data_IF_232239396142
#
_entry.id   IF_232239396142
#
_cell.length_a   1.000
_cell.length_b   1.000
_cell.length_c   1.000
_cell.angle_alpha   90.00
_cell.angle_beta   90.00
_cell.angle_gamma   90.00
#
_symmetry.space_group_name_H-M   'P 1'
#
loop_
_entity.id
_entity.type
_entity.pdbx_description
1 polymer ?
#
# COMPACT_ATOMS: atom_id res chain seq x y z
N UNK A 1 5.81 28.66 17.60
CA UNK A 1 5.73 27.72 16.51
C UNK A 1 3.98 27.77 16.49
N UNK A 2 3.43 28.03 15.43
CA UNK A 2 2.24 28.28 15.51
C UNK A 2 2.02 27.33 14.24
N UNK A 3 0.70 26.47 14.44
CA UNK A 3 0.75 25.19 13.94
C UNK A 3 0.15 25.98 12.34
N UNK A 4 0.10 25.48 11.23
CA UNK A 4 -0.48 26.10 9.92
C UNK A 4 -1.43 25.46 9.84
N UNK A 5 -2.29 26.13 9.49
CA UNK A 5 -3.73 25.89 9.33
C UNK A 5 -4.34 25.05 7.82
N UNK A 6 -4.42 23.71 8.15
CA UNK A 6 -4.54 23.00 6.69
C UNK A 6 -5.85 23.76 5.79
N UNK A 7 -6.02 24.03 5.16
CA UNK A 7 -7.08 24.60 4.21
C UNK A 7 -7.98 23.86 3.66
N UNK A 8 -9.62 24.13 3.96
CA UNK A 8 -10.34 23.19 3.72
C UNK A 8 -10.30 22.45 2.25
N UNK A 9 -10.63 21.18 2.03
CA UNK A 9 -10.74 20.61 0.93
C UNK A 9 -11.61 21.04 0.05
N UNK A 10 -10.83 21.47 -1.13
CA UNK A 10 -11.44 21.81 -2.48
C UNK A 10 -12.98 21.35 -3.08
N UNK A 11 -13.85 21.72 -3.98
CA UNK A 11 -14.66 21.41 -4.62
C UNK A 11 -14.51 19.89 -5.34
N UNK A 12 -13.37 20.05 -5.55
CA UNK A 12 -12.93 19.13 -6.72
C UNK A 12 -12.29 18.08 -6.11
N UNK A 13 -11.80 18.05 -4.87
CA UNK A 13 -11.51 16.70 -4.35
C UNK A 13 -12.68 15.92 -3.51
N UNK A 14 -13.65 16.71 -3.18
CA UNK A 14 -14.98 15.98 -3.09
C UNK A 14 -15.69 15.41 -3.99
N UNK A 15 -16.03 16.41 -4.87
CA UNK A 15 -16.31 15.59 -6.24
C UNK A 15 -15.44 14.33 -6.36
N UNK A 16 -14.13 14.35 -6.50
CA UNK A 16 -13.44 12.69 -6.89
C UNK A 16 -13.61 12.12 -5.67
N UNK A 17 -13.78 12.66 -4.28
CA UNK A 17 -13.88 11.45 -3.44
C UNK A 17 -15.70 10.64 -3.71
N UNK A 18 -16.41 11.22 -4.14
CA UNK A 18 -17.64 10.95 -4.79
C UNK A 18 -17.78 10.13 -5.78
N UNK A 19 -17.17 10.50 -6.51
CA UNK A 19 -16.65 9.61 -7.85
C UNK A 19 -16.11 8.45 -7.79
N UNK A 20 -15.16 8.31 -6.56
CA UNK A 20 -14.25 7.17 -6.46
C UNK A 20 -15.24 5.77 -5.83
N UNK A 21 -16.40 7.07 -4.89
CA UNK A 21 -17.63 5.30 -4.87
C UNK A 21 -18.42 4.73 -5.64
N UNK A 22 -18.01 5.57 -6.62
CA UNK A 22 -19.12 5.06 -8.27
C UNK A 22 -17.82 3.92 -8.60
N UNK A 23 -16.63 4.11 -8.30
CA UNK A 23 -15.92 3.38 -9.20
C UNK A 23 -15.69 1.73 -9.06
N UNK A 24 -15.66 0.81 -9.97
CA UNK A 24 -16.26 -0.29 -9.95
C UNK A 24 -14.65 -1.16 -9.50
N UNK A 25 -13.23 -0.14 -10.02
CA UNK A 25 -12.07 -0.53 -9.44
C UNK A 25 -11.98 0.14 -8.26
N UNK A 26 -11.43 -0.81 -7.02
CA UNK A 26 -11.06 0.08 -5.80
C UNK A 26 -10.10 0.94 -5.43
N UNK A 27 -10.21 2.08 -5.44
CA UNK A 27 -8.80 2.88 -5.10
C UNK A 27 -8.88 3.46 -3.97
N UNK A 28 -8.14 3.36 -2.67
CA UNK A 28 -7.70 3.92 -2.07
C UNK A 28 -7.75 5.70 -1.82
N UNK A 29 -8.50 6.31 -0.79
CA UNK A 29 -9.02 7.54 -0.71
C UNK A 29 -7.76 8.60 -0.82
N UNK A 30 -7.73 9.53 -1.21
CA UNK A 30 -6.57 10.24 -1.61
C UNK A 30 -5.86 11.00 0.20
N UNK A 31 -4.56 10.98 0.37
CA UNK A 31 -4.54 11.71 1.63
C UNK A 31 -5.28 12.85 1.69
N UNK A 32 -5.65 13.67 3.00
CA UNK A 32 -5.94 14.64 3.25
C UNK A 32 -4.63 15.76 3.88
N UNK A 33 -3.61 15.36 3.59
CA UNK A 33 -2.06 16.39 3.90
C UNK A 33 -1.94 17.11 2.88
N UNK A 34 -1.07 18.66 3.41
CA UNK A 34 -0.83 19.17 2.04
C UNK A 34 -0.09 18.61 1.08
N UNK A 35 0.68 17.35 1.42
CA UNK A 35 1.76 17.18 0.32
C UNK A 35 1.55 15.76 -0.22
N UNK A 36 1.98 15.91 -1.72
CA UNK A 36 1.93 14.82 -2.33
C UNK A 36 2.34 13.59 -1.56
N UNK A 37 1.98 12.28 -1.63
CA UNK A 37 2.83 11.04 -1.17
C UNK A 37 3.95 10.29 -2.05
N UNK A 38 4.87 10.27 -1.78
CA UNK A 38 6.34 9.51 -2.73
C UNK A 38 6.22 8.08 -1.76
N UNK A 39 6.52 7.05 -2.67
CA UNK A 39 6.62 5.55 -2.35
C UNK A 39 8.31 5.07 -2.58
N UNK A 40 8.71 4.39 -1.70
CA UNK A 40 10.28 3.79 -2.31
C UNK A 40 9.80 2.67 -1.68
N UNK A 41 10.26 0.86 -2.36
CA UNK A 41 10.28 -0.14 -1.41
C UNK A 41 11.91 -0.17 -1.48
N UNK A 42 12.28 -0.73 -0.08
CA UNK A 42 13.83 -0.93 0.41
C UNK A 42 14.27 -2.56 0.64
N UNK A 43 15.37 -3.07 0.75
CA UNK A 43 15.21 -4.50 0.69
C UNK A 43 16.60 -4.64 1.23
N UNK A 44 17.00 -4.43 2.81
CA UNK A 44 18.08 -4.20 3.27
C UNK A 44 18.86 -5.85 4.00
N UNK A 45 19.51 -5.90 4.24
CA UNK A 45 20.52 -7.58 4.53
C UNK A 45 20.55 -7.04 5.91
N UNK A 46 19.91 -8.02 7.09
CA UNK A 46 19.88 -8.57 8.00
C UNK A 46 21.60 -8.41 8.59
N UNK A 47 22.43 -8.91 7.60
CA UNK A 47 23.54 -8.80 8.31
C UNK A 47 24.18 -7.50 8.08
N UNK A 48 23.77 -5.90 7.92
CA UNK A 48 23.78 -4.98 7.51
C UNK A 48 23.09 -3.77 9.00
N UNK A 49 22.25 -4.93 9.65
CA UNK A 49 21.65 -4.30 10.69
C UNK A 49 21.74 -4.90 12.02
N UNK A 50 22.03 -3.68 12.78
CA UNK A 50 22.47 -3.85 14.46
C UNK A 50 20.96 -4.30 14.92
N UNK A 51 20.96 -5.39 15.40
CA UNK A 51 19.63 -5.83 15.94
C UNK A 51 19.47 -5.79 17.12
N UNK A 52 18.57 -4.62 17.98
CA UNK A 52 18.10 -4.20 19.63
C UNK A 52 18.07 -5.77 20.10
N UNK A 53 17.73 -6.93 19.80
CA UNK A 53 17.22 -8.33 20.60
C UNK A 53 17.83 -9.26 20.12
N UNK A 54 18.09 -10.68 21.02
CA UNK A 54 18.46 -11.48 20.12
C UNK A 54 17.53 -12.30 19.07
N UNK A 55 18.15 -12.92 17.82
CA UNK A 55 17.32 -13.73 17.23
C UNK A 55 16.40 -14.81 17.33
N UNK A 56 15.56 -14.98 17.21
CA UNK A 56 14.54 -15.87 17.05
C UNK A 56 15.01 -17.17 16.56
N UNK A 57 14.99 -18.17 17.37
CA UNK A 57 15.00 -19.74 16.58
C UNK A 57 14.26 -20.16 15.10
N UNK A 58 13.03 -19.28 15.20
CA UNK A 58 12.30 -19.59 14.28
C UNK A 58 12.57 -18.31 12.69
N UNK A 59 13.21 -17.50 13.09
CA UNK A 59 13.90 -16.43 12.04
C UNK A 59 15.17 -16.55 11.90
N UNK A 60 15.95 -17.78 11.81
CA UNK A 60 17.35 -18.45 10.96
C UNK A 60 17.10 -17.84 9.69
N UNK A 61 16.51 -18.51 8.84
CA UNK A 61 16.30 -18.26 7.62
C UNK A 61 15.88 -16.78 7.58
N UNK A 62 16.07 -15.99 8.06
CA UNK A 62 15.28 -14.93 7.26
C UNK A 62 16.74 -13.76 7.19
N UNK A 63 17.37 -13.33 6.20
CA UNK A 63 18.07 -12.62 5.69
C UNK A 63 17.94 -11.48 5.33
N UNK A 64 16.71 -10.68 5.15
CA UNK A 64 16.52 -9.50 4.62
C UNK A 64 15.42 -8.87 5.43
N UNK A 65 15.61 -7.67 5.08
CA UNK A 65 13.81 -6.61 6.02
C UNK A 65 13.71 -6.02 4.86
N UNK A 66 12.20 -6.19 4.85
CA UNK A 66 11.71 -5.55 3.30
C UNK A 66 11.12 -4.69 4.09
N UNK A 67 11.04 -3.02 3.55
CA UNK A 67 10.02 -1.95 4.20
C UNK A 67 9.83 -1.40 2.80
N UNK A 68 8.64 -0.72 2.84
CA UNK A 68 7.34 0.16 2.20
C UNK A 68 7.94 1.48 2.69
N UNK A 69 8.68 2.57 2.65
CA UNK A 69 8.76 3.93 2.47
C UNK A 69 7.38 4.94 2.16
N UNK A 70 6.94 5.90 2.96
CA UNK A 70 6.08 6.53 2.57
C UNK A 70 6.69 7.76 3.18
N UNK A 71 6.60 9.40 1.78
CA UNK A 71 7.54 10.30 2.30
C UNK A 71 7.16 11.61 1.33
N UNK A 72 6.72 12.90 2.03
CA UNK A 72 6.54 13.78 1.42
C UNK A 72 7.30 14.19 0.09
N UNK A 73 6.48 14.02 -0.92
CA UNK A 73 7.31 14.40 -2.51
C UNK A 73 7.12 15.92 -2.74
N UNK A 74 7.67 15.72 -3.61
CA UNK A 74 7.87 17.57 -4.59
C UNK A 74 6.27 17.94 -4.60
N UNK A 75 6.27 18.92 -5.44
CA UNK A 75 4.82 19.56 -5.78
C UNK A 75 4.55 19.10 -6.93
N UNK A 76 5.41 18.68 -7.99
CA UNK A 76 5.89 18.57 -9.20
C UNK A 76 5.81 16.68 -9.55
N UNK A 77 5.19 16.16 -8.40
CA UNK A 77 5.63 14.48 -8.94
C UNK A 77 4.15 14.03 -9.21
N UNK A 78 4.04 13.93 -10.82
CA UNK A 78 2.92 13.79 -11.55
C UNK A 78 2.81 12.11 -11.83
N UNK A 79 3.59 11.38 -11.01
CA UNK A 79 3.50 9.87 -10.70
C UNK A 79 2.15 8.89 -11.43
N UNK A 80 2.23 7.94 -11.72
CA UNK A 80 1.25 7.01 -11.72
C UNK A 80 0.63 6.54 -9.97
N UNK A 81 -0.22 6.05 -10.15
CA UNK A 81 -0.66 5.55 -8.91
C UNK A 81 -0.14 3.96 -8.80
N UNK A 82 0.62 3.33 -7.71
CA UNK A 82 1.34 2.19 -7.61
C UNK A 82 -0.31 0.97 -6.95
N UNK A 83 0.26 -0.28 -7.62
CA UNK A 83 -0.79 -0.75 -6.96
C UNK A 83 -0.61 -1.23 -5.06
N UNK A 84 -1.71 -1.71 -4.83
CA UNK A 84 -1.62 -1.45 -3.27
C UNK A 84 -0.66 -3.35 -2.77
N UNK A 85 -1.13 -4.08 -3.58
CA UNK A 85 -0.46 -5.44 -3.33
C UNK A 85 1.41 -5.15 -4.12
N UNK A 86 2.40 -5.59 -3.38
CA UNK A 86 3.49 -5.89 -4.16
C UNK A 86 3.58 -6.77 -5.35
N UNK A 87 4.51 -6.23 -5.91
CA UNK A 87 5.00 -7.64 -7.09
C UNK A 87 5.82 -8.83 -6.60
N UNK A 88 5.58 -9.53 -6.60
CA UNK A 88 4.77 -10.57 -7.31
C UNK A 88 3.49 -10.81 -6.69
N UNK A 89 2.69 -10.12 -7.36
CA UNK A 89 1.03 -9.96 -6.56
C UNK A 89 0.07 -11.24 -6.32
N UNK A 90 0.55 -11.55 -7.14
CA UNK A 90 0.07 -13.42 -7.32
C UNK A 90 0.37 -14.10 -5.96
N UNK A 91 1.65 -14.20 -5.18
CA UNK A 91 1.99 -15.13 -4.38
C UNK A 91 1.03 -14.19 -2.98
N UNK A 92 1.17 -12.72 -3.00
CA UNK A 92 0.50 -12.47 -1.84
C UNK A 92 -0.74 -12.95 -1.83
N UNK A 93 -2.01 -12.63 -3.12
CA UNK A 93 -3.22 -12.93 -3.43
C UNK A 93 -3.20 -14.98 -2.94
N UNK A 94 -2.39 -15.46 -3.31
CA UNK A 94 -2.37 -17.02 -3.09
C UNK A 94 -2.28 -17.43 -1.01
N UNK A 95 -1.33 -16.37 -0.66
CA UNK A 95 -1.10 -16.58 0.97
C UNK A 95 -2.22 -15.72 1.77
N UNK A 96 -2.74 -14.90 1.10
CA UNK A 96 -4.34 -14.31 1.36
C UNK A 96 -5.06 -15.42 1.63
N UNK A 97 -5.31 -15.91 0.94
CA UNK A 97 -6.14 -17.51 0.06
C UNK A 97 -6.23 -18.34 1.31
N UNK A 98 -4.92 -18.71 1.37
CA UNK A 98 -4.24 -20.08 2.53
C UNK A 98 -5.09 -19.27 3.82
N UNK A 99 -4.79 -17.90 4.16
CA UNK A 99 -4.68 -17.31 5.71
C UNK A 99 -6.32 -17.57 5.40
N UNK A 100 -7.05 -17.26 4.56
CA UNK A 100 -8.42 -16.72 5.10
C UNK A 100 -8.94 -18.37 5.17
N UNK A 101 -8.41 -19.66 4.76
CA UNK A 101 -8.59 -21.00 5.32
C UNK A 101 -10.26 -21.40 4.49
N UNK A 102 -9.73 -20.99 3.36
CA UNK A 102 -10.96 -21.95 2.47
C UNK A 102 -11.02 -23.06 2.37
N UNK A 103 -12.30 -23.41 3.10
CA UNK A 103 -12.67 -24.91 2.86
C UNK A 103 -13.48 -24.70 1.55
N UNK A 104 -14.34 -25.59 0.86
CA UNK A 104 -15.13 -25.82 0.00
C UNK A 104 -16.56 -24.52 -0.04
N UNK A 105 -16.96 -23.96 1.07
CA UNK A 105 -17.97 -23.13 1.42
C UNK A 105 -17.57 -21.47 0.48
N UNK A 106 -16.12 -21.15 0.07
CA UNK A 106 -15.62 -19.52 -0.07
C UNK A 106 -15.32 -19.92 -1.25
N UNK A 107 -16.01 -20.53 -2.47
CA UNK A 107 -15.29 -20.61 -3.40
C UNK A 107 -16.38 -19.33 -4.05
N UNK A 108 -17.01 -18.51 -3.64
CA UNK A 108 -17.75 -17.43 -4.09
C UNK A 108 -16.91 -16.52 -4.07
N UNK A 109 -16.36 -16.27 -2.64
CA UNK A 109 -15.62 -15.41 -2.48
C UNK A 109 -14.21 -15.34 -3.26
N UNK A 110 -13.65 -16.53 -3.66
CA UNK A 110 -12.72 -16.68 -4.17
C UNK A 110 -12.85 -15.93 -6.02
N UNK A 111 -13.61 -15.46 -5.97
CA UNK A 111 -14.24 -15.18 -7.39
C UNK A 111 -14.20 -13.50 -7.19
N UNK A 112 -14.06 -12.88 -6.10
CA UNK A 112 -14.23 -11.34 -6.42
C UNK A 112 -12.66 -11.07 -5.69
N UNK A 113 -12.38 -11.75 -4.77
CA UNK A 113 -10.71 -11.58 -4.32
C UNK A 113 -9.84 -10.97 -5.35
N UNK A 114 -9.26 -11.94 -6.36
CA UNK A 114 -8.06 -12.10 -7.12
C UNK A 114 -8.32 -10.62 -8.06
N UNK A 115 -9.70 -10.40 -8.69
CA UNK A 115 -9.85 -9.38 -9.34
C UNK A 115 -9.92 -7.72 -8.78
N UNK A 116 -10.41 -7.99 -7.80
CA UNK A 116 -10.78 -6.65 -7.47
C UNK A 116 -9.13 -6.13 -6.53
N UNK A 117 -8.13 -7.15 -6.04
CA UNK A 117 -6.81 -7.45 -5.20
C UNK A 117 -5.58 -6.70 -6.03
N UNK A 118 -5.82 -7.16 -7.32
CA UNK A 118 -4.94 -7.15 -8.57
C UNK A 118 -4.88 -5.72 -9.10
N UNK A 119 -6.12 -5.15 -8.97
CA UNK A 119 -6.33 -3.38 -9.18
C UNK A 119 -6.66 -2.55 -8.32
N UNK A 120 -6.38 -2.35 -7.11
CA UNK A 120 -6.36 -1.83 -6.00
C UNK A 120 -5.13 -1.36 -6.09
N UNK A 121 -5.64 0.16 -6.33
CA UNK A 121 -4.39 1.19 -6.22
C UNK A 121 -4.29 2.05 -4.92
N UNK A 122 -2.93 2.63 -4.96
CA UNK A 122 -2.82 3.48 -3.44
C UNK A 122 -2.24 4.40 -4.26
N UNK A 123 -2.80 5.97 -3.52
CA UNK A 123 -2.59 7.24 -4.19
C UNK A 123 -0.79 7.40 -3.92
N UNK A 124 -0.30 6.95 -4.36
CA UNK A 124 1.40 7.53 -3.85
C UNK A 124 2.15 6.89 -5.28
N UNK A 125 3.29 7.93 -5.47
CA UNK A 125 4.11 7.95 -6.39
C UNK A 125 5.84 7.07 -5.74
N UNK A 126 5.34 6.62 -7.22
CA UNK A 126 6.78 5.50 -7.37
C UNK A 126 8.29 6.40 -6.77
N UNK A 127 8.90 6.88 -6.52
CA UNK A 127 10.27 7.35 -6.23
C UNK A 127 10.21 8.85 -7.15
N UNK A 128 9.20 9.27 -5.75
CA UNK A 128 8.97 10.70 -6.72
C UNK A 128 9.75 11.77 -5.70
#
# INVERSE_FOLDING_TARGET
MSPAAQAPPTAAEKVASFFSRLSPVPAFPDYTGPHKVGTVDVEVPVSELESPSPTPYSATDIHTVQCRIFYPAVPESDGKRISWLPSPQRQHVSAYTQFIGVRPMLADIVSFLPRHLHYTTIPVHKNA
#
